data_IF_296924500292
#
_entry.id   IF_296924500292
#
_cell.length_a   1.000
_cell.length_b   1.000
_cell.length_c   1.000
_cell.angle_alpha   90.00
_cell.angle_beta   90.00
_cell.angle_gamma   90.00
#
_symmetry.space_group_name_H-M   'P 1'
#
loop_
_entity.id
_entity.type
_entity.pdbx_description
1 polymer ?
#
# COMPACT_ATOMS: atom_id res chain seq x y z
N UNK A 1 -0.74 -1.67 -35.33
CA UNK A 1 -1.22 -2.84 -34.65
C UNK A 1 0.49 -3.31 -33.82
N UNK A 2 -0.41 -2.82 -32.18
CA UNK A 2 0.44 -3.69 -31.53
C UNK A 2 0.56 -5.04 -31.73
N UNK A 3 1.99 -5.65 -31.08
CA UNK A 3 2.21 -7.12 -31.42
C UNK A 3 1.82 -7.32 -30.29
N UNK A 4 1.37 -8.27 -30.01
CA UNK A 4 0.70 -9.46 -28.98
C UNK A 4 2.15 -9.77 -28.74
N UNK A 5 2.19 -9.44 -27.11
CA UNK A 5 2.81 -9.95 -26.29
C UNK A 5 3.24 -11.42 -26.68
N UNK A 6 4.86 -12.25 -27.17
CA UNK A 6 5.14 -13.21 -27.68
C UNK A 6 4.78 -14.17 -26.30
N UNK A 7 3.93 -14.40 -26.04
CA UNK A 7 3.34 -15.79 -25.01
C UNK A 7 3.72 -17.01 -25.59
N UNK A 8 5.35 -17.61 -25.32
CA UNK A 8 5.92 -18.68 -25.01
C UNK A 8 4.55 -19.60 -25.54
N UNK A 9 4.74 -20.24 -27.12
CA UNK A 9 3.89 -21.43 -27.02
C UNK A 9 4.46 -22.61 -26.55
N UNK A 10 5.72 -22.84 -25.67
CA UNK A 10 6.02 -24.00 -24.99
C UNK A 10 5.09 -23.68 -23.59
N UNK A 11 4.83 -22.47 -22.91
CA UNK A 11 4.12 -22.33 -21.58
C UNK A 11 2.04 -22.71 -22.39
N UNK A 12 1.77 -22.10 -23.72
CA UNK A 12 0.65 -22.92 -23.92
C UNK A 12 0.37 -23.82 -24.38
N UNK A 13 1.10 -25.05 -24.52
CA UNK A 13 1.46 -26.34 -24.98
C UNK A 13 1.70 -26.99 -23.50
N UNK A 14 1.91 -26.54 -22.38
CA UNK A 14 2.25 -27.34 -21.27
C UNK A 14 1.07 -27.23 -20.64
N UNK A 15 0.17 -28.34 -20.26
CA UNK A 15 -0.59 -28.96 -19.17
C UNK A 15 -0.18 -28.94 -17.85
N UNK A 16 -0.65 -28.34 -17.13
CA UNK A 16 -0.66 -28.27 -15.40
C UNK A 16 -1.88 -29.25 -15.08
N UNK A 17 -1.37 -30.59 -14.72
CA UNK A 17 -1.91 -31.27 -14.00
C UNK A 17 -2.03 -30.70 -12.63
N UNK A 18 -3.82 -30.84 -12.12
CA UNK A 18 -4.04 -29.93 -11.18
C UNK A 18 -4.47 -31.34 -10.56
N UNK A 19 -4.39 -31.59 -9.02
CA UNK A 19 -5.28 -32.58 -8.21
C UNK A 19 -6.39 -32.03 -7.97
N UNK A 20 -7.38 -32.92 -8.87
CA UNK A 20 -8.98 -32.33 -8.75
C UNK A 20 -9.30 -32.28 -6.99
N UNK A 21 -9.42 -34.19 -6.40
CA UNK A 21 -9.63 -33.60 -5.52
C UNK A 21 -8.90 -32.82 -4.38
N UNK A 22 -8.24 -32.45 -4.57
CA UNK A 22 -7.10 -31.85 -3.18
C UNK A 22 -7.99 -30.01 -3.32
N UNK A 23 -8.00 -29.99 -5.00
CA UNK A 23 -8.51 -28.24 -4.97
C UNK A 23 -10.44 -28.38 -4.86
N UNK A 24 -11.46 -29.15 -4.79
CA UNK A 24 -12.38 -29.65 -4.26
C UNK A 24 -12.33 -29.94 -2.89
N UNK A 25 -11.72 -30.24 -2.28
CA UNK A 25 -11.71 -30.35 -0.58
C UNK A 25 -11.12 -28.60 0.04
N UNK A 26 -10.13 -28.18 -0.87
CA UNK A 26 -9.60 -26.74 -0.55
C UNK A 26 -11.07 -25.75 -0.92
N UNK A 27 -11.73 -25.95 -2.15
CA UNK A 27 -13.06 -25.10 -2.87
C UNK A 27 -13.67 -25.70 -1.70
N UNK A 28 -14.40 -26.59 -0.79
CA UNK A 28 -15.38 -27.10 -0.13
C UNK A 28 -15.23 -26.24 1.28
N UNK A 29 -14.08 -26.32 1.55
CA UNK A 29 -13.05 -25.42 3.16
C UNK A 29 -13.16 -24.17 2.79
N UNK A 30 -12.69 -23.50 1.82
CA UNK A 30 -13.21 -21.76 1.45
C UNK A 30 -14.54 -21.25 1.41
N UNK A 31 -15.65 -22.40 0.61
CA UNK A 31 -16.93 -21.98 0.65
C UNK A 31 -17.50 -22.18 1.80
N UNK A 32 -16.95 -22.41 2.58
CA UNK A 32 -17.74 -22.95 4.36
C UNK A 32 -17.28 -21.82 4.60
N UNK A 33 -15.95 -21.14 4.77
CA UNK A 33 -15.20 -20.36 5.85
C UNK A 33 -16.26 -18.68 5.13
N UNK A 34 -16.52 -18.75 3.82
CA UNK A 34 -16.88 -17.32 3.30
C UNK A 34 -18.43 -17.23 3.60
N UNK A 35 -19.14 -18.18 3.33
CA UNK A 35 -20.73 -18.28 3.70
C UNK A 35 -20.20 -17.95 5.58
N UNK A 36 -19.42 -18.17 6.36
CA UNK A 36 -19.65 -18.18 7.71
C UNK A 36 -19.28 -16.19 7.85
N UNK A 37 -18.35 -15.84 6.99
CA UNK A 37 -17.55 -14.89 7.27
C UNK A 37 -18.59 -13.68 6.92
N UNK A 38 -19.83 -14.01 5.84
CA UNK A 38 -20.90 -13.17 5.30
C UNK A 38 -21.73 -13.08 6.13
N UNK A 39 -22.12 -14.08 6.62
CA UNK A 39 -23.42 -14.10 7.79
C UNK A 39 -22.55 -13.55 9.10
N UNK A 40 -21.55 -13.31 9.71
CA UNK A 40 -20.78 -12.55 10.59
C UNK A 40 -21.07 -11.38 10.29
N UNK A 41 -20.60 -10.66 8.99
CA UNK A 41 -21.17 -9.54 8.20
C UNK A 41 -22.13 -8.97 8.23
N UNK A 42 -23.06 -9.67 8.33
CA UNK A 42 -24.50 -9.33 7.76
C UNK A 42 -24.82 -9.16 9.36
N UNK A 43 -24.68 -9.97 10.45
CA UNK A 43 -25.08 -9.57 11.78
C UNK A 43 -24.16 -9.05 12.71
N UNK A 44 -23.16 -8.41 12.19
CA UNK A 44 -22.65 -6.97 12.33
C UNK A 44 -23.63 -6.02 12.08
N UNK A 45 -23.64 -5.87 10.80
CA UNK A 45 -24.30 -4.89 10.15
C UNK A 45 -26.09 -4.68 10.48
N UNK A 46 -26.52 -5.85 10.82
CA UNK A 46 -28.02 -5.37 11.43
C UNK A 46 -28.66 -6.22 9.95
N UNK A 47 -28.24 -6.28 8.86
CA UNK A 47 -28.96 -6.24 8.02
C UNK A 47 -28.56 -7.66 6.64
N UNK A 48 -29.08 -7.93 5.95
CA UNK A 48 -28.35 -8.60 4.88
C UNK A 48 -28.09 -7.79 3.56
N UNK A 49 -26.78 -7.96 3.08
CA UNK A 49 -26.58 -7.18 1.82
C UNK A 49 -25.58 -7.61 0.75
N UNK A 50 -25.71 -7.57 -0.24
CA UNK A 50 -25.09 -8.44 -1.20
C UNK A 50 -23.28 -8.20 -1.19
N UNK A 51 -22.35 -9.02 -0.71
CA UNK A 51 -21.11 -8.60 -0.20
C UNK A 51 -20.36 -8.25 -1.91
N UNK A 52 -20.74 -8.73 -2.51
CA UNK A 52 -20.29 -8.52 -4.06
C UNK A 52 -20.59 -7.03 -4.58
N UNK A 53 -21.46 -6.38 -4.17
CA UNK A 53 -21.70 -4.85 -4.86
C UNK A 53 -20.81 -3.77 -4.29
N UNK A 54 -19.94 -3.31 -4.75
CA UNK A 54 -19.44 -2.31 -3.96
C UNK A 54 -20.03 -1.11 -3.22
N UNK A 55 -21.19 -0.91 -4.44
CA UNK A 55 -22.16 0.12 -3.52
C UNK A 55 -22.73 -0.33 -2.64
N UNK A 56 -23.43 -1.29 -2.31
CA UNK A 56 -24.06 -1.58 -0.77
C UNK A 56 -23.07 -1.67 0.43
N UNK A 57 -21.76 -2.21 -0.05
CA UNK A 57 -19.92 -2.27 0.80
C UNK A 57 -20.51 -0.95 1.30
N UNK A 58 -19.54 -0.04 0.24
CA UNK A 58 -19.59 1.56 0.60
C UNK A 58 -20.90 2.20 1.35
N UNK A 59 -22.05 1.52 1.54
CA UNK A 59 -23.32 2.27 2.07
C UNK A 59 -23.09 1.79 3.76
N UNK A 60 -23.32 0.24 3.93
CA UNK A 60 -22.93 -0.38 4.78
C UNK A 60 -21.38 -0.09 6.18
N UNK A 61 -20.80 -0.01 4.95
CA UNK A 61 -19.67 0.52 6.16
C UNK A 61 -19.04 1.34 6.01
N UNK A 62 -19.22 2.72 5.71
CA UNK A 62 -18.83 3.96 5.88
C UNK A 62 -20.77 4.73 5.98
N UNK A 63 -21.45 4.13 5.99
CA UNK A 63 -22.96 4.83 6.15
C UNK A 63 -23.18 4.55 7.66
N UNK A 64 -23.86 3.15 7.44
CA UNK A 64 -24.07 2.80 8.84
C UNK A 64 -23.08 2.30 9.58
N UNK A 65 -21.89 1.75 9.81
CA UNK A 65 -20.93 1.73 10.66
C UNK A 65 -20.26 2.39 10.61
N UNK A 66 -20.15 3.65 10.08
CA UNK A 66 -19.27 4.82 10.14
C UNK A 66 -17.87 5.01 10.54
N UNK A 67 -17.16 3.56 9.52
CA UNK A 67 -16.24 3.27 10.03
C UNK A 67 -15.35 4.10 9.34
N UNK A 68 -14.46 5.40 10.56
CA UNK A 68 -13.95 6.56 9.81
C UNK A 68 -12.39 5.25 8.93
N UNK A 69 -12.04 6.17 7.83
CA UNK A 69 -11.02 5.64 6.83
C UNK A 69 -9.99 6.43 8.09
N UNK A 70 -9.61 5.48 8.93
CA UNK A 70 -7.79 5.95 9.49
C UNK A 70 -7.13 5.66 8.36
N UNK A 71 -7.25 6.44 7.83
CA UNK A 71 -5.82 6.94 7.01
C UNK A 71 -4.79 6.66 7.87
N UNK A 72 -3.65 6.24 7.66
CA UNK A 72 -2.22 6.18 8.11
C UNK A 72 -1.86 7.42 8.35
N UNK A 73 -2.11 8.44 8.95
CA UNK A 73 -2.18 9.65 9.65
C UNK A 73 -0.43 9.21 10.26
N UNK A 74 0.44 9.51 9.50
CA UNK A 74 1.94 9.37 10.25
C UNK A 74 1.31 10.72 11.00
N UNK A 75 1.48 11.17 12.27
CA UNK A 75 2.20 11.52 13.69
C UNK A 75 2.91 12.83 13.26
N UNK A 76 2.09 13.28 12.47
CA UNK A 76 2.61 14.81 12.47
C UNK A 76 2.09 16.20 13.54
N UNK A 77 2.84 15.54 14.93
CA UNK A 77 1.98 15.90 16.11
C UNK A 77 3.25 17.19 16.03
N UNK A 78 2.23 18.64 16.03
CA UNK A 78 2.36 20.12 16.69
C UNK A 78 3.53 21.29 15.57
N UNK A 79 2.31 22.11 15.95
CA UNK A 79 3.07 23.37 16.40
C UNK A 79 3.78 24.27 16.04
N UNK A 80 3.38 25.86 15.79
CA UNK A 80 4.20 26.49 14.98
C UNK A 80 3.14 27.95 14.40
N UNK A 81 2.98 28.51 15.08
CA UNK A 81 1.90 29.67 14.52
C UNK A 81 2.91 30.96 13.97
N UNK A 82 2.57 31.82 13.49
CA UNK A 82 2.05 33.67 13.03
C UNK A 82 3.73 33.97 13.66
N UNK A 83 4.37 34.60 11.92
CA UNK A 83 5.47 35.98 12.28
C UNK A 83 4.79 37.30 13.10
N UNK A 84 5.76 38.04 13.23
CA UNK A 84 6.66 38.92 12.12
C UNK A 84 7.48 39.21 12.00
N UNK A 85 8.30 39.91 11.39
CA UNK A 85 10.04 40.11 11.03
C UNK A 85 10.64 41.46 11.85
N UNK A 86 11.55 41.13 12.47
CA UNK A 86 12.45 42.28 12.63
C UNK A 86 14.01 42.60 12.30
N UNK A 87 14.31 43.55 11.51
CA UNK A 87 14.96 44.25 10.78
C UNK A 87 16.34 44.28 11.10
N UNK A 88 17.39 44.17 10.18
CA UNK A 88 19.10 44.93 10.17
C UNK A 88 20.07 44.10 11.06
N UNK A 89 21.01 43.86 9.99
CA UNK A 89 22.32 44.38 10.42
C UNK A 89 23.24 43.93 11.72
N UNK A 90 24.27 43.32 11.52
CA UNK A 90 25.77 44.21 11.27
C UNK A 90 26.80 42.84 10.90
N UNK A 91 27.16 43.00 9.55
CA UNK A 91 28.25 42.42 9.18
C UNK A 91 29.66 42.21 10.13
N UNK A 92 30.16 41.11 9.77
CA UNK A 92 31.51 40.76 10.15
C UNK A 92 32.63 40.12 8.89
N UNK A 93 33.44 40.27 8.56
CA UNK A 93 34.41 40.31 7.41
C UNK A 93 34.86 38.77 7.90
N UNK A 94 35.60 38.06 6.81
CA UNK A 94 36.52 37.40 6.11
C UNK A 94 37.45 37.19 7.47
N UNK A 95 38.14 36.28 7.48
CA UNK A 95 39.39 35.26 7.57
C UNK A 95 39.34 34.54 6.89
N UNK A 96 40.10 34.23 5.61
CA UNK A 96 40.67 33.12 5.57
C UNK A 96 42.09 32.12 5.31
N UNK A 97 41.61 30.73 5.93
CA UNK A 97 43.51 30.29 5.81
C UNK A 97 42.88 29.04 5.66
N UNK A 98 43.28 28.41 4.24
CA UNK A 98 43.96 27.58 4.02
C UNK A 98 44.28 25.94 4.80
N UNK A 99 43.37 24.94 4.55
CA UNK A 99 44.33 23.85 4.30
C UNK A 99 43.19 23.04 3.42
N UNK A 100 44.21 22.71 2.15
CA UNK A 100 43.49 22.00 1.11
C UNK A 100 43.52 20.39 1.70
N UNK A 101 42.93 19.36 1.63
CA UNK A 101 43.35 17.95 0.58
C UNK A 101 42.01 16.77 0.44
N UNK A 102 41.61 16.71 -0.44
CA UNK A 102 41.88 16.27 -1.64
C UNK A 102 41.86 14.10 -1.20
N UNK A 103 41.14 13.83 -2.02
CA UNK A 103 40.87 12.59 -2.09
C UNK A 103 40.95 11.51 -0.87
N UNK A 104 39.71 10.41 -1.02
CA UNK A 104 39.70 9.16 -1.65
C UNK A 104 38.19 8.32 -1.42
N UNK A 105 37.37 8.91 -2.69
CA UNK A 105 36.80 7.57 -3.34
C UNK A 105 37.29 6.23 -3.45
N UNK A 106 37.41 5.52 -2.51
CA UNK A 106 38.31 4.26 -2.65
C UNK A 106 37.39 2.90 -3.32
N UNK A 107 36.85 2.61 -4.09
CA UNK A 107 36.74 1.77 -4.69
C UNK A 107 35.59 0.81 -4.56
N UNK A 108 34.74 0.44 -5.67
CA UNK A 108 33.64 -0.52 -5.53
C UNK A 108 34.95 -1.82 -5.57
N UNK A 109 35.19 -2.72 -5.07
CA UNK A 109 36.30 -3.91 -5.33
C UNK A 109 35.59 -5.16 -5.70
N UNK A 110 36.28 -5.77 -6.50
CA UNK A 110 35.69 -6.89 -7.44
C UNK A 110 35.24 -8.47 -6.68
N UNK A 111 34.44 -9.07 -7.19
CA UNK A 111 34.39 -10.53 -7.66
C UNK A 111 33.34 -10.42 -8.34
#
# INVERSE_FOLDING_TARGET
MLPALVLDPVMESHRIRVNKEELERTSALLGSRLKELEREAHFVAGEQFLVTSSDQLREILFGKLKLQLLSPKGDASQDGAAGPPVHLRSRAMMRNDHQGADVLTSSFDKH
#
